data_IF_320130500028
#
_entry.id   IF_320130500028
#
_cell.length_a   1.000
_cell.length_b   1.000
_cell.length_c   1.000
_cell.angle_alpha   90.00
_cell.angle_beta   90.00
_cell.angle_gamma   90.00
#
_symmetry.space_group_name_H-M   'P 1'
#
loop_
_entity.id
_entity.type
_entity.pdbx_description
1 polymer ?
#
# COMPACT_ATOMS: atom_id res chain seq x y z
N UNK A 1 37.93 -4.00 15.02
CA UNK A 1 36.77 -4.46 14.95
C UNK A 1 36.01 -3.78 13.95
N UNK A 2 35.19 -4.19 13.58
CA UNK A 2 34.43 -3.70 12.72
C UNK A 2 33.27 -2.60 13.77
N UNK A 3 33.58 -1.02 12.62
CA UNK A 3 32.33 -0.10 13.13
C UNK A 3 31.08 -0.48 13.46
N UNK A 4 30.26 -0.06 14.47
CA UNK A 4 28.91 -0.48 14.45
C UNK A 4 27.96 -0.04 12.91
N UNK A 5 27.06 -0.80 12.50
CA UNK A 5 26.45 -0.56 11.34
C UNK A 5 25.08 0.55 11.42
N UNK A 6 24.53 0.32 12.63
CA UNK A 6 22.92 1.04 12.77
C UNK A 6 21.96 -0.24 12.02
N UNK A 7 22.23 -0.50 11.53
CA UNK A 7 21.24 -1.58 11.01
C UNK A 7 20.23 -2.47 12.43
N UNK A 8 20.86 -2.70 13.06
CA UNK A 8 19.99 -3.63 14.56
C UNK A 8 19.93 -3.21 15.69
N UNK A 9 19.32 -2.86 16.24
CA UNK A 9 19.48 -2.27 18.45
C UNK A 9 19.66 -2.98 19.19
N UNK A 10 21.29 -2.67 19.17
CA UNK A 10 21.88 -4.03 20.53
C UNK A 10 20.93 -3.81 21.42
N UNK A 11 20.53 -2.56 22.27
CA UNK A 11 20.37 -2.56 23.45
C UNK A 11 19.17 -1.60 23.40
N UNK A 12 18.00 -2.49 24.03
CA UNK A 12 16.22 -1.84 23.38
C UNK A 12 16.14 -1.40 24.66
N UNK A 13 15.52 0.15 24.84
CA UNK A 13 14.32 0.59 25.77
C UNK A 13 13.02 0.30 26.03
N UNK A 14 12.28 0.05 27.11
CA UNK A 14 10.82 0.29 26.87
C UNK A 14 10.10 1.24 28.04
N UNK A 15 10.07 2.35 27.06
CA UNK A 15 9.45 3.23 27.65
C UNK A 15 8.22 2.89 28.23
N UNK A 16 7.61 3.47 29.19
CA UNK A 16 6.04 4.08 29.33
C UNK A 16 5.57 4.43 28.10
N UNK A 17 4.53 3.47 27.67
CA UNK A 17 4.10 3.87 26.26
C UNK A 17 3.73 5.62 26.40
N UNK A 18 3.94 5.62 25.10
CA UNK A 18 3.42 6.79 24.30
C UNK A 18 2.10 6.99 24.06
N UNK A 19 1.28 7.28 23.63
CA UNK A 19 -0.36 7.69 23.85
C UNK A 19 -0.73 8.57 22.47
N UNK A 20 0.40 9.09 21.85
CA UNK A 20 -0.14 9.89 20.50
C UNK A 20 0.20 11.38 20.99
N UNK A 21 0.01 12.20 20.24
CA UNK A 21 -0.38 14.07 20.35
C UNK A 21 -1.88 13.98 20.69
N UNK A 22 -2.44 14.63 21.35
CA UNK A 22 -3.67 15.11 21.81
C UNK A 22 -4.27 15.60 20.63
N UNK A 23 -5.39 14.85 19.72
CA UNK A 23 -6.31 15.45 18.90
C UNK A 23 -7.35 16.55 19.34
N UNK A 24 -8.05 17.45 18.65
CA UNK A 24 -8.71 18.09 18.65
C UNK A 24 -10.05 17.55 19.19
N UNK A 25 -11.09 18.14 19.82
CA UNK A 25 -12.11 17.78 20.40
C UNK A 25 -12.95 16.78 19.16
N UNK A 26 -13.31 15.97 18.96
CA UNK A 26 -14.48 14.98 18.10
C UNK A 26 -13.94 14.32 17.26
N UNK A 27 -12.75 14.39 17.43
CA UNK A 27 -11.34 12.88 17.08
C UNK A 27 -11.45 11.98 17.82
N UNK A 28 -12.25 10.79 18.09
CA UNK A 28 -11.98 10.07 18.75
C UNK A 28 -10.86 9.31 18.66
N UNK A 29 -10.04 8.94 19.76
CA UNK A 29 -8.64 8.53 19.88
C UNK A 29 -8.95 7.56 21.32
N UNK A 30 -9.37 6.25 20.56
CA UNK A 30 -9.77 5.40 21.45
C UNK A 30 -7.77 5.35 21.84
N UNK A 31 -7.73 5.10 23.18
CA UNK A 31 -6.13 5.17 23.44
C UNK A 31 -6.01 3.33 23.54
N UNK A 32 -5.88 2.66 22.67
CA UNK A 32 -5.90 1.31 22.81
C UNK A 32 -4.07 1.24 23.53
N UNK A 33 -4.51 0.00 24.28
CA UNK A 33 -3.35 -0.43 25.03
C UNK A 33 -1.93 -0.63 24.17
N UNK A 34 -0.92 -0.28 24.14
CA UNK A 34 0.53 -0.35 23.28
C UNK A 34 0.59 -2.08 23.25
N UNK A 35 0.84 -2.76 22.58
CA UNK A 35 1.29 -4.13 22.82
C UNK A 35 2.84 -3.70 22.04
N UNK A 36 3.86 -4.25 22.91
CA UNK A 36 5.51 -4.66 22.38
C UNK A 36 5.58 -5.80 21.88
N UNK A 37 6.08 -5.28 20.52
CA UNK A 37 6.71 -6.81 20.15
C UNK A 37 8.38 -6.54 19.47
N UNK A 38 8.70 -7.89 20.16
CA UNK A 38 10.48 -7.92 20.75
C UNK A 38 11.02 -7.78 19.43
N UNK A 39 10.36 -8.43 18.21
CA UNK A 39 11.04 -8.47 16.92
C UNK A 39 10.86 -7.64 16.36
N UNK A 40 10.00 -6.83 16.48
CA UNK A 40 9.98 -5.28 15.71
C UNK A 40 11.17 -4.52 16.85
N UNK A 41 11.16 -4.34 17.42
CA UNK A 41 12.10 -3.48 18.81
C UNK A 41 13.65 -3.54 17.81
N UNK A 42 13.85 -4.53 17.29
CA UNK A 42 15.11 -5.25 16.79
C UNK A 42 15.49 -4.53 15.64
N UNK A 43 14.84 -3.73 14.95
CA UNK A 43 14.34 -2.60 13.83
C UNK A 43 13.53 -1.64 13.66
N UNK A 44 13.61 -1.75 14.76
CA UNK A 44 12.49 0.03 15.08
C UNK A 44 11.64 0.06 16.15
N UNK A 45 10.85 0.97 15.84
CA UNK A 45 9.49 0.96 17.16
C UNK A 45 9.23 -0.40 17.88
N UNK A 46 8.93 -1.10 18.88
CA UNK A 46 8.54 -2.10 19.45
C UNK A 46 6.70 -1.79 19.30
N UNK A 47 6.43 -0.30 19.79
CA UNK A 47 4.92 -0.41 19.71
C UNK A 47 3.81 -0.21 18.78
N UNK A 48 2.74 -0.86 18.62
CA UNK A 48 1.51 -0.22 17.72
C UNK A 48 0.08 -0.02 18.53
N UNK A 49 -0.20 0.93 18.54
CA UNK A 49 -0.71 1.71 19.39
C UNK A 49 -2.02 2.97 18.79
N UNK A 50 -2.02 2.40 17.45
CA UNK A 50 -3.53 3.62 16.99
C UNK A 50 -4.49 2.94 16.38
N UNK A 51 -5.56 2.59 17.14
CA UNK A 51 -7.06 1.99 16.56
C UNK A 51 -7.23 2.84 15.47
N UNK A 52 -7.52 2.36 14.44
CA UNK A 52 -8.34 3.36 13.37
C UNK A 52 -9.60 3.67 13.69
N UNK A 53 -9.51 5.35 13.93
CA UNK A 53 -10.87 5.82 14.21
C UNK A 53 -11.66 5.28 13.48
N UNK A 54 -13.34 5.83 13.47
CA UNK A 54 -14.61 5.32 12.25
C UNK A 54 -14.60 5.37 11.09
N UNK A 55 -13.92 6.13 10.63
CA UNK A 55 -13.54 6.37 9.17
C UNK A 55 -12.06 4.82 8.66
N UNK A 56 -11.45 4.58 9.29
CA UNK A 56 -10.44 3.57 9.21
C UNK A 56 -11.56 2.18 9.41
N UNK A 57 -11.97 1.90 10.76
CA UNK A 57 -13.20 0.95 10.86
C UNK A 57 -14.08 0.63 9.81
N UNK A 58 -14.50 1.50 9.45
CA UNK A 58 -15.47 1.40 8.42
C UNK A 58 -15.07 0.79 7.12
N UNK A 59 -13.65 1.40 6.57
CA UNK A 59 -12.39 0.68 5.67
C UNK A 59 -12.49 -0.52 5.87
N UNK A 60 -11.87 -1.00 7.48
CA UNK A 60 -11.75 -2.53 7.42
C UNK A 60 -12.67 -3.31 6.98
N UNK A 61 -13.89 -2.63 7.41
CA UNK A 61 -15.12 -3.60 7.44
C UNK A 61 -15.66 -3.91 5.53
N UNK A 62 -15.19 -2.76 4.98
CA UNK A 62 -15.96 -2.98 3.59
C UNK A 62 -14.59 -3.90 3.02
N UNK A 63 -13.36 -3.54 3.44
CA UNK A 63 -12.09 -5.03 2.80
C UNK A 63 -12.45 -6.03 3.40
N UNK A 64 -12.66 -6.41 4.61
CA UNK A 64 -13.43 -7.94 5.21
C UNK A 64 -14.45 -8.85 4.40
N UNK A 65 -15.48 -7.77 3.89
CA UNK A 65 -16.55 -8.17 2.76
C UNK A 65 -15.69 -8.13 1.65
N UNK A 66 -15.32 -7.53 1.22
CA UNK A 66 -14.90 -7.89 -0.41
C UNK A 66 -13.61 -9.26 -0.43
N UNK A 67 -13.06 -9.38 0.59
CA UNK A 67 -12.12 -10.49 1.05
C UNK A 67 -13.22 -11.77 1.19
N UNK A 68 -13.79 -11.71 2.11
CA UNK A 68 -14.31 -13.00 2.43
C UNK A 68 -15.01 -13.10 1.16
N UNK A 69 -15.69 -12.76 0.06
CA UNK A 69 -16.27 -12.76 -1.01
C UNK A 69 -15.63 -13.16 -1.94
N UNK A 70 -14.31 -12.69 -2.24
CA UNK A 70 -13.02 -13.57 -2.96
C UNK A 70 -12.58 -14.96 -2.32
N UNK A 71 -12.39 -15.01 -0.93
CA UNK A 71 -12.55 -16.78 -0.85
C UNK A 71 -13.11 -17.57 -0.48
N UNK A 72 -14.97 -17.21 -0.04
CA UNK A 72 -16.01 -18.10 -0.85
C UNK A 72 -15.80 -18.28 -1.84
N UNK A 73 -16.01 -17.44 -2.91
CA UNK A 73 -15.37 -17.93 -4.43
C UNK A 73 -14.15 -19.35 -4.19
N UNK A 74 -13.41 -18.40 -3.90
CA UNK A 74 -12.49 -19.44 -3.93
C UNK A 74 -12.37 -21.18 -3.79
N UNK A 75 -13.71 -20.95 -2.48
CA UNK A 75 -13.63 -22.23 -2.13
C UNK A 75 -14.55 -22.71 -2.81
N UNK A 76 -15.50 -21.98 -3.27
CA UNK A 76 -16.71 -22.83 -3.71
C UNK A 76 -16.18 -23.34 -5.37
N UNK A 77 -15.46 -22.78 -6.01
CA UNK A 77 -14.84 -23.57 -7.00
C UNK A 77 -14.28 -24.57 -7.14
N UNK A 78 -13.85 -24.83 -5.62
CA UNK A 78 -13.58 -26.67 -5.55
C UNK A 78 -14.25 -27.50 -4.75
N UNK A 79 -15.52 -27.06 -4.80
CA UNK A 79 -16.58 -27.91 -4.08
C UNK A 79 -16.15 -27.94 -2.87
N UNK A 80 -16.09 -26.30 -2.32
CA UNK A 80 -16.06 -26.46 -0.65
C UNK A 80 -14.80 -27.67 -0.06
N UNK A 81 -14.11 -28.08 -0.76
CA UNK A 81 -13.05 -29.02 -0.64
C UNK A 81 -11.71 -28.53 0.18
N UNK A 82 -11.30 -28.26 1.26
CA UNK A 82 -10.42 -27.56 2.08
C UNK A 82 -8.94 -27.63 1.51
N UNK A 83 -8.79 -29.35 1.09
CA UNK A 83 -7.57 -29.50 0.61
C UNK A 83 -7.23 -29.02 -1.10
N UNK A 84 -8.87 -29.33 -1.18
CA UNK A 84 -8.27 -28.46 -2.69
C UNK A 84 -8.10 -27.02 -2.86
N UNK A 85 -9.07 -26.65 -2.10
CA UNK A 85 -8.78 -25.24 -1.94
C UNK A 85 -7.04 -24.64 -1.77
N UNK A 86 -6.29 -25.24 -0.20
CA UNK A 86 -5.54 -24.96 -0.32
C UNK A 86 -3.98 -25.50 -1.89
N UNK A 87 -4.49 -26.50 -1.74
CA UNK A 87 -3.48 -26.85 -3.02
C UNK A 87 -3.71 -26.29 -4.55
N UNK A 88 -4.74 -25.41 -4.91
CA UNK A 88 -4.68 -24.28 -5.97
C UNK A 88 -4.96 -23.49 -5.38
N UNK A 89 -4.72 -23.06 -4.37
CA UNK A 89 -4.99 -21.44 -3.61
C UNK A 89 -4.27 -20.44 -4.75
N UNK A 90 -2.95 -20.74 -5.48
CA UNK A 90 -2.39 -19.95 -6.33
C UNK A 90 -3.30 -19.74 -7.52
N UNK A 91 -3.57 -20.45 -8.22
CA UNK A 91 -4.71 -20.84 -9.67
C UNK A 91 -6.12 -20.49 -9.07
N UNK A 92 -6.32 -20.35 -8.06
CA UNK A 92 -8.33 -19.85 -8.30
C UNK A 92 -7.80 -18.71 -8.36
N UNK A 93 -9.61 -18.12 -9.17
CA UNK A 93 -10.07 -16.59 -9.44
C UNK A 93 -11.32 -16.38 -9.42
N UNK A 94 -11.67 -14.78 -9.31
CA UNK A 94 -12.97 -14.82 -9.19
C UNK A 94 -12.69 -13.69 -10.35
N UNK A 95 -13.27 -14.20 -11.81
CA UNK A 95 -13.17 -13.77 -13.05
C UNK A 95 -14.51 -12.66 -13.01
N UNK A 96 -13.57 -11.82 -13.87
CA UNK A 96 -15.17 -10.67 -14.10
C UNK A 96 -16.53 -11.07 -14.88
N UNK A 97 -17.47 -10.26 -14.96
CA UNK A 97 -18.42 -10.95 -15.94
C UNK A 97 -18.01 -10.86 -17.73
N UNK A 98 -18.68 -11.59 -17.97
CA UNK A 98 -18.36 -12.01 -19.76
C UNK A 98 -18.79 -10.66 -20.63
N UNK A 99 -18.60 -10.40 -21.61
CA UNK A 99 -18.30 -9.34 -22.33
C UNK A 99 -19.93 -8.94 -22.53
N UNK A 100 -20.97 -9.57 -22.80
CA UNK A 100 -22.66 -9.52 -22.77
C UNK A 100 -22.78 -8.79 -21.72
N UNK A 101 -22.96 -9.09 -20.64
CA UNK A 101 -23.35 -8.07 -19.33
C UNK A 101 -22.97 -6.41 -19.63
N UNK A 102 -22.14 -6.36 -20.67
CA UNK A 102 -21.51 -4.43 -20.81
C UNK A 102 -21.62 -4.01 -19.12
N UNK A 103 -22.74 -3.24 -18.63
CA UNK A 103 -22.27 -2.19 -17.22
C UNK A 103 -23.48 -2.82 -16.65
N UNK A 104 -24.26 -3.46 -16.25
CA UNK A 104 -25.58 -4.39 -16.28
C UNK A 104 -24.75 -5.74 -15.26
N UNK A 105 -25.35 -5.29 -13.79
CA UNK A 105 -25.11 -6.33 -12.60
C UNK A 105 -25.22 -7.97 -13.30
N UNK A 106 -24.20 -8.57 -13.60
CA UNK A 106 -23.92 -10.18 -13.72
C UNK A 106 -24.85 -10.70 -12.95
N UNK A 107 -25.55 -12.11 -13.42
CA UNK A 107 -25.86 -13.02 -12.42
C UNK A 107 -24.50 -13.09 -11.54
N UNK A 108 -24.59 -13.71 -10.21
CA UNK A 108 -24.00 -14.18 -9.33
C UNK A 108 -22.96 -15.30 -9.89
N UNK A 109 -23.51 -16.13 -10.60
CA UNK A 109 -22.57 -17.05 -11.27
C UNK A 109 -22.10 -16.61 -12.16
N UNK A 110 -21.85 -15.38 -12.96
CA UNK A 110 -21.40 -15.03 -14.10
C UNK A 110 -20.92 -13.95 -14.52
N UNK A 111 -20.31 -14.10 -12.96
CA UNK A 111 -19.43 -12.12 -12.29
C UNK A 111 -20.22 -11.39 -11.49
N UNK A 112 -20.87 -11.46 -10.88
CA UNK A 112 -21.77 -10.95 -10.40
C UNK A 112 -20.94 -10.69 -8.97
N UNK A 113 -20.51 -11.33 -8.68
CA UNK A 113 -19.65 -11.46 -7.31
C UNK A 113 -18.45 -10.92 -7.36
N UNK A 114 -18.07 -10.65 -9.00
CA UNK A 114 -16.65 -10.13 -9.28
C UNK A 114 -17.10 -8.35 -8.81
N UNK A 115 -18.15 -7.73 -9.28
CA UNK A 115 -18.81 -6.71 -9.60
C UNK A 115 -19.22 -6.01 -8.32
N UNK A 116 -19.64 -6.98 -7.37
CA UNK A 116 -19.65 -6.46 -5.87
C UNK A 116 -18.28 -6.20 -4.87
N UNK A 117 -17.38 -7.24 -4.87
CA UNK A 117 -16.50 -7.62 -4.75
C UNK A 117 -15.30 -5.77 -5.07
N UNK A 118 -15.59 -5.60 -6.02
CA UNK A 118 -14.68 -4.55 -7.16
C UNK A 118 -15.40 -3.17 -6.37
N UNK A 119 -16.86 -3.54 -5.81
CA UNK A 119 -17.64 -2.14 -5.00
C UNK A 119 -16.87 -1.46 -4.02
N UNK A 120 -17.12 -3.17 -3.34
CA UNK A 120 -16.79 -3.16 -1.75
C UNK A 120 -15.27 -3.00 -1.44
N UNK A 121 -14.18 -3.08 -2.54
CA UNK A 121 -12.78 -2.85 -2.45
C UNK A 121 -13.04 -1.42 -2.25
N UNK A 122 -13.35 -0.94 -3.89
CA UNK A 122 -12.93 0.74 -3.92
C UNK A 122 -13.32 1.36 -3.15
N UNK A 123 -14.83 1.19 -2.22
CA UNK A 123 -15.05 1.70 -1.06
C UNK A 123 -14.23 1.70 0.18
N UNK A 124 -13.80 0.87 -0.18
CA UNK A 124 -12.76 0.61 1.17
C UNK A 124 -11.48 1.57 1.27
N UNK A 125 -10.82 1.52 -0.52
CA UNK A 125 -10.21 2.21 -0.94
C UNK A 125 -10.23 3.89 -0.61
N UNK A 126 -11.30 4.37 -0.90
CA UNK A 126 -11.90 5.41 -0.73
C UNK A 126 -11.92 6.07 0.88
N UNK A 127 -12.66 5.33 1.28
CA UNK A 127 -12.69 5.56 2.64
C UNK A 127 -11.65 5.36 3.82
N UNK A 128 -10.39 4.69 3.09
CA UNK A 128 -8.97 4.69 3.84
C UNK A 128 -8.30 5.81 3.27
N UNK A 129 -8.56 6.11 2.35
CA UNK A 129 -8.38 7.48 2.01
C UNK A 129 -8.65 8.72 2.01
N UNK A 130 -9.54 8.91 2.95
CA UNK A 130 -10.44 9.87 3.24
C UNK A 130 -9.65 9.97 5.27
N UNK A 131 -9.41 8.63 5.28
CA UNK A 131 -8.72 8.45 6.67
C UNK A 131 -7.86 9.25 7.08
N UNK A 132 -6.66 8.40 6.05
CA UNK A 132 -5.19 9.11 5.76
C UNK A 132 -5.67 10.96 5.78
N UNK A 133 -6.44 11.46 4.88
CA UNK A 133 -6.67 12.74 4.99
C UNK A 133 -7.09 13.49 6.10
N UNK A 134 -7.65 12.55 6.40
CA UNK A 134 -8.28 13.29 7.98
C UNK A 134 -7.31 13.57 9.20
N UNK A 135 -6.57 12.08 9.31
CA UNK A 135 -5.34 12.08 10.51
C UNK A 135 -4.66 13.08 10.45
N UNK A 136 -4.21 13.42 9.25
CA UNK A 136 -3.13 14.51 8.71
C UNK A 136 -3.81 15.88 9.36
N UNK A 137 -4.65 16.47 8.78
CA UNK A 137 -5.47 17.73 8.91
C UNK A 137 -6.22 17.78 10.64
N UNK A 138 -6.12 16.49 11.62
CA UNK A 138 -6.38 16.39 12.94
C UNK A 138 -4.92 16.50 13.63
N UNK A 139 -4.07 16.32 12.66
CA UNK A 139 -2.39 16.64 13.75
C UNK A 139 -2.13 17.99 12.88
N UNK A 140 -2.80 18.78 12.50
CA UNK A 140 -2.11 20.18 11.49
C UNK A 140 -0.35 20.22 10.51
N UNK A 141 -1.07 18.61 9.67
CA UNK A 141 -0.08 17.90 8.94
C UNK A 141 -0.04 18.31 7.69
N UNK A 142 0.65 18.71 6.72
CA UNK A 142 0.09 18.41 5.33
C UNK A 142 -0.05 17.44 4.78
N UNK A 143 -1.26 17.06 3.99
CA UNK A 143 -1.97 16.20 3.46
C UNK A 143 -1.06 15.33 2.26
N UNK A 144 0.16 15.15 2.14
CA UNK A 144 1.21 14.73 1.12
C UNK A 144 1.11 13.29 1.23
N UNK A 145 1.24 12.35 2.10
CA UNK A 145 0.44 11.09 2.13
C UNK A 145 -0.64 10.61 1.76
N UNK A 146 -2.11 11.62 1.80
CA UNK A 146 -3.39 11.71 0.93
C UNK A 146 -2.94 11.51 -0.80
N UNK A 147 -1.95 12.50 -1.02
CA UNK A 147 -2.16 12.83 -2.05
C UNK A 147 -1.15 12.13 -2.77
N UNK A 148 -0.34 11.39 -1.77
CA UNK A 148 0.90 10.26 -2.73
C UNK A 148 -0.31 9.09 -2.99
N UNK A 149 -1.49 8.36 -1.87
CA UNK A 149 -1.91 7.40 -2.00
C UNK A 149 -3.22 7.76 -3.17
N UNK A 150 -3.56 8.40 -3.13
CA UNK A 150 -4.36 9.44 -4.72
C UNK A 150 -3.41 8.89 -6.01
N UNK A 151 -2.10 9.18 -5.88
CA UNK A 151 -1.70 8.52 -7.06
C UNK A 151 -1.73 7.12 -7.22
N UNK A 152 -1.79 6.56 -6.43
CA UNK A 152 -1.80 4.77 -6.26
C UNK A 152 -2.85 4.16 -6.60
N UNK A 153 -4.36 5.16 -6.41
CA UNK A 153 -5.74 4.75 -5.90
C UNK A 153 -6.06 5.34 -8.12
N UNK A 154 -5.49 6.12 -8.47
CA UNK A 154 -5.54 6.53 -9.63
C UNK A 154 -5.09 5.14 -11.04
N UNK A 155 -4.15 4.72 -10.48
CA UNK A 155 -3.49 3.53 -11.47
C UNK A 155 -4.82 2.46 -10.80
N UNK A 156 -5.08 2.10 -9.66
CA UNK A 156 -6.34 1.07 -9.80
C UNK A 156 -7.60 1.74 -9.96
N UNK A 157 -8.35 2.22 -9.82
CA UNK A 157 -9.53 2.75 -10.72
C UNK A 157 -8.98 2.78 -11.75
N UNK A 158 -7.70 2.91 -12.78
CA UNK A 158 -7.92 3.09 -13.96
C UNK A 158 -8.03 1.92 -14.31
N UNK A 159 -7.25 0.73 -13.89
CA UNK A 159 -7.18 -0.93 -14.37
C UNK A 159 -8.81 -1.70 -14.06
N UNK A 160 -9.28 -1.21 -12.67
CA UNK A 160 -10.26 -1.74 -12.50
C UNK A 160 -11.72 -1.39 -13.10
N UNK A 161 -11.95 0.29 -13.34
CA UNK A 161 -13.40 0.69 -12.97
C UNK A 161 -13.14 1.89 -14.61
N UNK A 162 -12.38 2.65 -14.66
CA UNK A 162 -12.04 4.15 -15.72
C UNK A 162 -11.84 3.01 -16.82
N UNK A 163 -10.89 2.47 -17.12
CA UNK A 163 -10.62 1.31 -18.68
C UNK A 163 -12.03 0.94 -19.07
N UNK A 164 -12.12 0.07 -18.02
CA UNK A 164 -13.67 -0.93 -18.15
C UNK A 164 -14.70 -0.07 -18.91
N UNK A 165 -15.18 0.99 -17.94
CA UNK A 165 -16.36 1.34 -18.31
C UNK A 165 -15.93 2.36 -20.05
N UNK A 166 -14.80 2.80 -19.94
CA UNK A 166 -14.96 3.49 -21.17
C UNK A 166 -14.64 2.59 -22.86
N UNK A 167 -14.31 1.37 -22.22
CA UNK A 167 -14.58 0.57 -23.53
C UNK A 167 -15.78 -0.17 -23.32
N UNK A 168 -16.56 0.16 -22.52
CA UNK A 168 -18.02 -0.36 -22.09
C UNK A 168 -18.25 -1.99 -21.64
N UNK A 169 -17.22 -2.60 -20.97
CA UNK A 169 -17.07 -4.00 -20.82
C UNK A 169 -16.65 -4.14 -19.38
N UNK A 170 -17.24 -4.52 -18.36
CA UNK A 170 -16.39 -4.93 -17.12
C UNK A 170 -15.16 -5.66 -17.41
N UNK A 171 -15.33 -7.02 -18.20
CA UNK A 171 -14.79 -8.26 -19.06
C UNK A 171 -13.34 -8.03 -19.13
N UNK A 172 -12.95 -6.41 -19.67
CA UNK A 172 -11.29 -6.43 -19.29
C UNK A 172 -11.00 -5.54 -18.69
N UNK A 173 -11.15 -5.92 -16.97
CA UNK A 173 -11.00 -5.55 -15.64
C UNK A 173 -10.15 -6.71 -15.21
N UNK A 174 -9.38 -6.35 -14.25
CA UNK A 174 -8.29 -7.43 -13.50
C UNK A 174 -9.04 -8.39 -12.77
N UNK A 175 -8.89 -9.73 -13.05
CA UNK A 175 -9.87 -10.95 -11.98
C UNK A 175 -8.83 -10.60 -10.64
N UNK A 176 -9.39 -11.67 -9.75
CA UNK A 176 -9.26 -11.23 -8.84
C UNK A 176 -8.47 -12.40 -8.33
N UNK A 177 -7.52 -12.45 -8.55
CA UNK A 177 -6.62 -14.27 -8.35
C UNK A 177 -5.02 -14.14 -8.64
N UNK A 178 -4.14 -15.13 -7.81
CA UNK A 178 -2.98 -14.61 -7.50
C UNK A 178 -1.89 -14.65 -9.52
N UNK A 179 -2.47 -16.35 -9.55
CA UNK A 179 -1.71 -16.62 -11.06
C UNK A 179 -2.77 -15.50 -12.22
N UNK A 180 -4.33 -15.53 -11.84
CA UNK A 180 -5.46 -14.61 -12.72
C UNK A 180 -4.45 -13.36 -12.90
N UNK A 181 -4.77 -12.97 -12.18
CA UNK A 181 -3.86 -11.39 -12.58
C UNK A 181 -2.69 -11.32 -13.53
N UNK A 182 -1.77 -12.35 -13.32
CA UNK A 182 -0.48 -12.17 -14.27
C UNK A 182 -0.54 -12.74 -15.37
N UNK A 183 -1.55 -13.56 -15.51
CA UNK A 183 -2.45 -14.15 -16.65
C UNK A 183 -2.91 -13.05 -17.59
N UNK A 184 -3.65 -12.13 -16.95
CA UNK A 184 -4.20 -10.84 -17.24
C UNK A 184 -3.24 -10.16 -17.50
N UNK A 185 -2.38 -9.34 -16.73
CA UNK A 185 -1.29 -8.34 -17.08
C UNK A 185 -0.18 -9.01 -18.16
N UNK A 186 0.02 -10.57 -18.36
CA UNK A 186 0.77 -10.87 -19.75
C UNK A 186 -0.34 -11.02 -20.68
N UNK A 187 -1.80 -10.79 -20.80
CA UNK A 187 -2.66 -10.78 -21.92
C UNK A 187 -2.90 -9.53 -22.22
N UNK A 188 -2.91 -8.55 -21.45
CA UNK A 188 -2.68 -7.28 -21.61
C UNK A 188 -1.75 -6.51 -23.02
N UNK A 189 -0.67 -6.73 -21.97
CA UNK A 189 0.42 -6.41 -23.50
C UNK A 189 0.65 -7.07 -24.54
N UNK A 190 0.08 -8.05 -24.72
CA UNK A 190 0.06 -9.22 -25.99
C UNK A 190 -1.07 -8.46 -26.97
N UNK A 191 -2.73 -8.27 -25.81
CA UNK A 191 -3.30 -7.51 -26.67
C UNK A 191 -3.57 -6.18 -27.46
N UNK A 192 -2.40 -5.32 -26.76
CA UNK A 192 -2.11 -4.10 -27.41
C UNK A 192 -0.91 -4.42 -28.13
N UNK A 193 -0.18 -4.87 -27.96
CA UNK A 193 0.69 -4.95 -29.88
C UNK A 193 2.35 -4.91 -28.62
N UNK A 194 2.56 -4.91 -27.63
CA UNK A 194 3.65 -5.41 -26.62
C UNK A 194 3.95 -3.94 -26.33
N UNK A 195 3.37 -3.94 -25.01
CA UNK A 195 3.59 -2.42 -23.85
C UNK A 195 5.15 -2.18 -23.48
N UNK A 196 6.22 -2.86 -24.04
CA UNK A 196 7.26 -1.92 -24.53
C UNK A 196 7.73 -1.23 -24.70
N UNK A 197 6.55 -0.78 -25.86
CA UNK A 197 6.62 0.23 -26.66
C UNK A 197 5.73 1.51 -26.16
N UNK A 198 5.25 1.35 -25.17
CA UNK A 198 4.21 2.26 -24.92
C UNK A 198 5.34 3.29 -23.92
N UNK A 199 5.06 4.86 -23.92
CA UNK A 199 6.13 5.41 -23.87
C UNK A 199 5.62 5.82 -21.72
N UNK A 200 4.44 5.60 -21.57
CA UNK A 200 4.46 5.60 -20.07
C UNK A 200 4.62 4.84 -19.23
N UNK A 201 4.49 3.48 -19.64
CA UNK A 201 4.91 2.50 -19.32
C UNK A 201 6.67 2.07 -19.29
N UNK A 202 7.33 2.71 -19.99
CA UNK A 202 8.83 3.32 -19.74
C UNK A 202 9.23 4.00 -18.85
N UNK A 203 8.31 5.35 -19.19
CA UNK A 203 8.07 6.13 -18.03
C UNK A 203 8.13 5.77 -16.43
N UNK A 204 7.16 4.71 -16.40
CA UNK A 204 7.04 3.99 -15.11
C UNK A 204 7.75 3.01 -14.44
N UNK A 205 8.19 2.70 -15.44
CA UNK A 205 9.81 1.79 -15.21
C UNK A 205 10.89 2.53 -14.67
N UNK A 206 10.92 3.69 -15.44
CA UNK A 206 11.91 4.32 -14.96
C UNK A 206 12.12 4.80 -13.59
N UNK A 207 10.61 5.81 -13.11
CA UNK A 207 10.19 5.45 -11.61
C UNK A 207 10.44 4.76 -10.93
N UNK A 208 9.98 3.32 -11.19
CA UNK A 208 10.15 2.03 -10.18
C UNK A 208 11.32 2.28 -10.02
N UNK A 209 12.66 2.29 -10.80
CA UNK A 209 13.69 2.18 -11.05
C UNK A 209 14.43 2.95 -9.86
N UNK A 210 14.14 3.91 -10.01
CA UNK A 210 14.52 5.78 -9.57
C UNK A 210 13.99 5.36 -8.49
N UNK A 211 12.85 5.07 -7.86
CA UNK A 211 12.34 4.84 -6.40
C UNK A 211 13.38 3.81 -5.44
N UNK A 212 13.99 2.97 -6.05
CA UNK A 212 14.86 2.02 -5.32
C UNK A 212 16.11 2.00 -5.63
N UNK A 213 16.65 3.28 -6.44
CA UNK A 213 18.10 3.79 -6.56
C UNK A 213 18.26 4.82 -5.66
N UNK A 214 17.02 5.63 -5.25
CA UNK A 214 16.89 7.15 -4.79
C UNK A 214 16.74 6.73 -3.32
N UNK A 215 15.83 5.81 -2.56
CA UNK A 215 15.78 5.18 -1.32
C UNK A 215 16.81 4.40 -0.63
N UNK A 216 17.76 3.66 -1.77
CA UNK A 216 19.17 3.42 -1.23
C UNK A 216 20.18 4.13 -1.30
N UNK A 217 20.07 5.46 -1.98
CA UNK A 217 21.08 6.22 -1.88
C UNK A 217 20.94 6.96 -0.57
N UNK A 218 19.64 7.47 -0.50
CA UNK A 218 18.99 8.32 0.60
C UNK A 218 19.01 7.56 2.21
N UNK A 219 18.61 5.70 2.37
CA UNK A 219 19.02 5.10 3.18
C UNK A 219 20.30 4.57 3.78
N UNK A 220 21.01 4.91 2.95
CA UNK A 220 22.65 4.48 3.21
C UNK A 220 23.08 5.64 3.78
N UNK A 221 22.95 6.61 3.00
CA UNK A 221 23.22 8.03 3.85
C UNK A 221 22.88 8.53 4.87
N UNK A 222 21.63 8.47 5.36
CA UNK A 222 21.29 8.19 6.63
C UNK A 222 21.82 7.93 7.87
N UNK A 223 22.08 6.74 7.16
CA UNK A 223 22.77 5.28 8.04
C UNK A 223 23.91 5.62 8.27
N UNK A 224 25.10 6.22 7.32
CA UNK A 224 26.51 6.92 7.24
C UNK A 224 26.30 8.13 8.00
N UNK A 225 25.59 8.74 8.50
CA UNK A 225 25.69 10.23 9.19
C UNK A 225 24.65 9.90 10.40
N UNK A 226 24.13 8.55 10.95
CA UNK A 226 23.37 8.37 12.39
C UNK A 226 24.42 8.54 13.65
N UNK A 227 25.27 7.96 13.34
CA UNK A 227 26.60 8.39 14.45
C UNK A 227 26.78 9.99 14.59
N UNK A 228 25.86 10.98 13.99
CA UNK A 228 26.21 12.54 13.68
C UNK A 228 24.25 12.77 14.22
N UNK A 229 23.30 11.39 14.32
CA UNK A 229 22.04 11.88 14.73
C UNK A 229 21.41 13.13 13.55
N UNK A 230 21.83 12.20 12.14
CA UNK A 230 21.35 12.31 10.93
C UNK A 230 19.52 11.70 9.96
N UNK A 231 19.08 10.97 11.32
CA UNK A 231 18.30 10.13 11.30
C UNK A 231 17.54 11.04 11.67
N UNK A 232 17.32 12.27 12.74
CA UNK A 232 16.79 13.26 13.62
C UNK A 232 16.51 14.65 12.01
N UNK A 233 15.41 14.14 10.78
CA UNK A 233 15.67 14.73 10.01
C UNK A 233 14.68 16.34 10.34
N UNK A 234 13.93 15.85 11.18
CA UNK A 234 12.93 17.19 11.39
C UNK A 234 13.81 18.50 12.08
N UNK A 235 14.80 18.87 13.26
CA UNK A 235 15.80 19.65 13.43
C UNK A 235 16.82 19.50 12.94
N UNK A 236 17.08 18.24 11.99
CA UNK A 236 18.36 18.98 11.12
C UNK A 236 17.58 19.80 9.94
N UNK A 237 16.48 19.77 9.56
CA UNK A 237 15.92 21.19 8.38
C UNK A 237 15.99 22.12 9.15
N UNK A 238 15.33 21.87 10.27
CA UNK A 238 15.29 23.77 11.34
C UNK A 238 16.45 23.94 11.54
N UNK A 239 17.55 23.38 11.84
CA UNK A 239 18.55 23.61 12.18
C UNK A 239 19.86 22.92 11.81
N UNK A 240 20.44 23.37 10.74
CA UNK A 240 21.71 22.60 10.16
C UNK A 240 22.92 22.16 10.69
N UNK A 241 22.49 20.74 10.91
CA UNK A 241 23.69 20.12 11.45
C UNK A 241 24.99 19.43 10.87
N UNK A 242 25.56 18.78 11.32
CA UNK A 242 27.02 18.32 10.79
C UNK A 242 26.62 17.17 9.86
N UNK A 243 25.55 16.62 10.39
CA UNK A 243 25.08 15.77 9.70
C UNK A 243 24.57 15.85 8.77
N UNK A 244 23.63 16.89 8.04
CA UNK A 244 23.00 17.38 7.12
C UNK A 244 24.46 18.07 6.01
N UNK A 245 25.27 18.00 6.88
CA UNK A 245 26.66 19.21 5.50
C UNK A 245 26.86 17.96 4.91
N UNK A 246 27.69 16.78 5.84
CA UNK A 246 28.09 15.91 5.41
C UNK A 246 27.33 14.83 4.05
N UNK A 247 26.25 14.58 4.37
CA UNK A 247 25.46 14.23 4.02
C UNK A 247 25.31 14.91 2.39
N UNK A 248 24.96 16.26 2.29
CA UNK A 248 25.57 16.78 1.09
C UNK A 248 26.43 16.66 0.75
N UNK A 249 27.91 17.20 0.86
CA UNK A 249 28.89 17.18 0.88
C UNK A 249 29.81 15.88 0.34
N UNK A 250 29.34 14.67 0.86
CA UNK A 250 29.22 13.35 0.02
C UNK A 250 28.33 13.60 -1.57
N UNK A 251 27.24 13.43 -1.69
CA UNK A 251 26.67 13.86 -2.80
C UNK A 251 26.98 14.65 -3.81
N UNK A 252 27.71 16.17 -3.48
CA UNK A 252 27.88 17.34 -4.05
C UNK A 252 29.72 16.87 -4.67
N UNK A 253 30.36 16.04 -3.99
CA UNK A 253 31.90 15.29 -4.33
C UNK A 253 31.77 14.16 -5.07
N UNK A 254 30.69 13.54 -5.58
CA UNK A 254 30.11 12.38 -5.93
C UNK A 254 29.74 12.66 -7.37
N UNK A 255 28.66 13.92 -7.82
CA UNK A 255 27.73 13.68 -8.53
C UNK A 255 27.64 14.89 -9.01
N UNK A 256 28.43 16.29 -8.25
CA UNK A 256 28.18 17.59 -8.74
C UNK A 256 27.17 18.31 -7.80
#
# INVERSE_FOLDING_TARGET
MADYQNILTPCRFAPKPHHGVELPRGNWAEKARPIFVWLLGKIGDASSDHPPGVAGTVSAVLFAFAFLIIGANFLASVDWNPIEFIRLLPWLALEPPRPNWAWVLAPMNEGGWWQITGFFLTMSLLVWWWHVYNRARALGLGTHMAWAFASALFLYLTLGFIRPLLLGNWGEAVPFGLFAHLDWTAAFSLRYGNLYYNPFHMLSIAFLYGSAVLFAMHGATILAVSHLGGDREVEQITDRGTAAERAALFWRWTMG
#
